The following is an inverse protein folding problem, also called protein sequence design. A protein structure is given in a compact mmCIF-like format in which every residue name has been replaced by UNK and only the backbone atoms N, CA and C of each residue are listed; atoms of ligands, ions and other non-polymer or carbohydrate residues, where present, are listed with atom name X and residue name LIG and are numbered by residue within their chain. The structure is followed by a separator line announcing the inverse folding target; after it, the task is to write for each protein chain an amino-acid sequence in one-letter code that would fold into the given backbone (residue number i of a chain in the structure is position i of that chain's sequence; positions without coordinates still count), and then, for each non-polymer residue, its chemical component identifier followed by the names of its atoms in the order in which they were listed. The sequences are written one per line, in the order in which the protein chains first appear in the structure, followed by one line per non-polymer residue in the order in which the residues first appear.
data_IF_621962259287
#
_entry.id   IF_621962259287
#
_cell.length_a   1.000
_cell.length_b   1.000
_cell.length_c   1.000
_cell.angle_alpha   90.00
_cell.angle_beta   90.00
_cell.angle_gamma   90.00
#
_symmetry.space_group_name_H-M   'P 1'
#
loop_
_entity.id
_entity.type
_entity.pdbx_description
1 polymer ?
#
# COMPACT_ATOMS: atom_id res chain seq x y z
N UNK A 1 4.78 7.24 4.24
CA UNK A 1 4.30 7.84 5.16
C UNK A 1 3.21 9.53 4.40
N UNK A 2 4.46 10.17 3.45
CA UNK A 2 3.79 11.13 2.71
C UNK A 2 2.35 10.46 2.19
N UNK A 3 2.05 9.45 1.42
CA UNK A 3 0.71 8.46 0.91
C UNK A 3 0.01 8.38 1.92
N UNK A 4 0.45 8.06 3.00
CA UNK A 4 -0.80 8.03 4.09
C UNK A 4 -1.09 9.37 4.53
N UNK A 5 -0.59 10.56 4.91
CA UNK A 5 -0.90 11.84 4.84
C UNK A 5 -2.04 12.23 3.98
N UNK A 6 -1.61 12.15 3.19
CA UNK A 6 -2.42 12.35 1.32
C UNK A 6 -3.56 11.38 1.62
N UNK A 7 -3.80 10.46 2.10
CA UNK A 7 -4.78 9.20 2.02
C UNK A 7 -5.86 9.75 3.33
N UNK A 8 -5.02 10.29 4.51
CA UNK A 8 -5.81 10.94 5.13
C UNK A 8 -6.24 12.44 5.19
N UNK A 9 -6.07 13.51 3.87
CA UNK A 9 -6.49 13.96 4.13
C UNK A 9 -7.69 13.96 2.60
N UNK A 10 -7.87 12.99 1.79
CA UNK A 10 -8.40 12.51 0.83
C UNK A 10 -9.95 11.76 1.29
N UNK A 11 -9.69 11.33 2.54
CA UNK A 11 -10.58 10.58 3.17
C UNK A 11 -11.58 11.50 4.16
N UNK A 12 -10.97 12.99 4.16
CA UNK A 12 -12.05 14.39 4.52
C UNK A 12 -12.97 14.92 3.47
N UNK A 13 -12.45 14.12 2.12
CA UNK A 13 -12.95 14.58 0.88
C UNK A 13 -13.83 13.94 0.39
N UNK A 14 -13.26 12.35 0.12
CA UNK A 14 -14.13 11.18 0.10
C UNK A 14 -15.68 11.09 0.79
N UNK A 15 -15.38 11.54 2.51
CA UNK A 15 -16.33 11.23 3.55
C UNK A 15 -17.28 12.37 3.33
N UNK A 16 -17.09 13.60 2.64
CA UNK A 16 -17.96 14.61 2.77
C UNK A 16 -18.91 14.45 1.31
N UNK A 17 -17.87 14.08 0.53
CA UNK A 17 -19.15 13.62 -1.12
C UNK A 17 -19.99 12.23 -0.74
N UNK A 18 -19.69 10.99 0.07
CA UNK A 18 -20.60 9.88 0.00
C UNK A 18 -20.56 9.77 1.59
N UNK A 19 -20.38 9.68 2.58
CA UNK A 19 -20.47 10.01 3.82
C UNK A 19 -21.07 10.97 4.55
N UNK A 20 -21.15 10.88 5.60
CA UNK A 20 -21.46 11.83 6.78
C UNK A 20 -20.63 13.10 7.09
N UNK A 21 -19.63 13.29 6.05
CA UNK A 21 -18.45 14.58 5.94
C UNK A 21 -19.22 15.71 5.95
N UNK A 22 -18.18 16.46 7.24
CA UNK A 22 -18.51 18.29 6.89
C UNK A 22 -17.56 19.01 5.83
N UNK A 23 -18.86 19.69 5.65
CA UNK A 23 -17.86 20.81 4.57
C UNK A 23 -16.74 21.51 5.09
N UNK A 24 -16.59 21.98 6.50
CA UNK A 24 -14.88 22.52 7.12
C UNK A 24 -14.25 21.46 6.79
N UNK A 25 -14.43 20.11 6.74
CA UNK A 25 -13.54 19.15 6.62
C UNK A 25 -12.88 18.81 5.65
N UNK A 26 -13.60 18.63 4.35
CA UNK A 26 -13.86 19.03 3.23
C UNK A 26 -12.98 20.05 2.60
N UNK A 27 -13.09 21.06 3.22
CA UNK A 27 -12.00 22.39 2.87
C UNK A 27 -10.62 22.18 3.12
N UNK A 28 -10.40 21.66 4.33
CA UNK A 28 -9.45 21.55 5.00
C UNK A 28 -8.50 20.27 4.19
N UNK A 29 -9.11 19.28 4.09
CA UNK A 29 -8.36 17.96 2.96
C UNK A 29 -7.76 18.62 2.06
N UNK A 30 -8.97 19.21 1.15
CA UNK A 30 -7.95 19.95 0.00
C UNK A 30 -7.03 21.11 -0.01
N UNK A 31 -7.12 22.22 1.48
CA UNK A 31 -5.95 22.56 0.90
C UNK A 31 -4.64 21.92 1.85
N UNK A 32 -5.09 20.99 2.40
CA UNK A 32 -3.70 20.12 3.16
C UNK A 32 -3.37 19.29 2.02
N UNK A 33 -4.30 18.76 1.48
CA UNK A 33 -3.71 18.34 -0.21
C UNK A 33 -2.64 18.81 -1.04
N UNK A 34 -3.80 20.08 -1.19
CA UNK A 34 -2.54 21.13 -2.07
C UNK A 34 -1.39 21.13 -1.83
N UNK A 35 -1.61 21.74 -0.58
CA UNK A 35 -0.03 22.27 0.41
C UNK A 35 0.94 21.21 -0.05
N UNK A 36 0.34 19.83 0.36
CA UNK A 36 1.69 18.55 0.47
C UNK A 36 1.95 18.19 -0.97
N UNK A 37 0.99 18.26 -1.90
CA UNK A 37 1.93 18.05 -3.32
C UNK A 37 2.42 19.16 -3.62
N UNK A 38 2.32 20.00 -3.48
CA UNK A 38 3.37 21.25 -3.95
C UNK A 38 4.55 20.88 -3.21
N UNK A 39 4.76 20.70 -2.37
CA UNK A 39 6.17 20.24 -1.40
C UNK A 39 6.41 18.83 -2.39
N UNK A 40 5.63 17.99 -2.41
CA UNK A 40 6.21 17.01 -3.38
C UNK A 40 6.69 17.29 -5.15
N UNK A 41 5.94 17.96 -5.41
CA UNK A 41 6.36 18.57 -6.58
C UNK A 41 7.98 19.13 -6.95
N UNK A 42 8.21 19.85 -5.69
CA UNK A 42 9.51 19.96 -5.49
C UNK A 42 10.62 18.93 -5.77
N UNK A 43 9.98 18.32 -4.55
CA UNK A 43 10.58 16.44 -4.42
C UNK A 43 10.75 15.99 -5.61
N UNK A 44 9.86 15.58 -6.26
CA UNK A 44 9.79 15.22 -7.76
C UNK A 44 10.75 15.48 -8.83
N UNK A 45 10.99 16.98 -8.83
CA UNK A 45 11.48 17.54 -9.35
C UNK A 45 13.36 17.56 -9.44
N UNK A 46 13.51 17.20 -7.68
CA UNK A 46 14.98 17.18 -7.36
C UNK A 46 15.12 15.63 -7.90
N UNK A 47 14.41 14.64 -7.53
CA UNK A 47 14.73 13.01 -7.92
C UNK A 47 14.10 12.87 -9.10
N UNK A 48 14.02 13.34 -10.25
CA UNK A 48 13.88 13.50 -11.83
C UNK A 48 15.61 13.69 -12.13
N UNK A 49 16.16 14.41 -11.43
CA UNK A 49 17.37 14.47 -11.74
C UNK A 49 18.47 13.88 -11.26
N UNK A 50 17.82 12.81 -10.18
CA UNK A 50 18.81 11.71 -9.81
C UNK A 50 19.00 10.46 -10.38
N UNK A 51 20.51 10.52 -10.12
CA UNK A 51 20.16 8.87 -11.31
C UNK A 51 20.07 7.70 -9.97
N UNK A 52 20.49 8.01 -9.36
CA UNK A 52 20.12 6.86 -7.79
C UNK A 52 18.61 6.73 -7.52
N UNK A 53 17.93 7.59 -7.24
CA UNK A 53 16.60 7.51 -6.82
C UNK A 53 14.95 7.56 -7.94
N UNK A 54 14.36 7.19 -7.99
CA UNK A 54 12.85 7.13 -8.70
C UNK A 54 11.78 8.35 -8.20
N UNK A 55 11.71 9.32 -8.91
CA UNK A 55 10.48 10.31 -8.00
C UNK A 55 9.37 9.41 -7.59
N UNK A 56 8.95 10.18 -6.73
CA UNK A 56 7.36 9.39 -5.97
C UNK A 56 6.10 9.44 -6.54
N UNK A 57 5.80 8.45 -7.09
CA UNK A 57 4.14 8.65 -8.20
C UNK A 57 3.36 9.67 -7.53
N UNK A 58 2.27 10.66 -8.57
CA UNK A 58 1.51 11.12 -7.83
C UNK A 58 0.32 10.41 -7.03
N UNK A 59 0.08 11.24 -6.18
CA UNK A 59 -1.53 10.72 -5.10
C UNK A 59 -2.67 9.94 -6.28
N UNK A 60 -2.66 10.74 -7.28
CA UNK A 60 -3.77 9.72 -8.01
C UNK A 60 -3.43 8.81 -8.61
N UNK A 61 -2.02 8.89 -8.91
CA UNK A 61 -1.88 7.33 -9.60
C UNK A 61 -2.10 6.35 -8.95
N UNK A 62 -1.34 6.39 -7.39
CA UNK A 62 -1.45 5.30 -6.26
C UNK A 62 -3.30 5.06 -5.73
N UNK A 63 -4.15 6.22 -6.00
CA UNK A 63 -5.52 6.01 -5.52
C UNK A 63 -6.45 5.26 -7.01
N UNK A 64 -5.74 5.61 -8.06
CA UNK A 64 -6.54 4.62 -8.56
C UNK A 64 -6.18 3.27 -9.25
N UNK A 65 -4.81 2.66 -8.16
CA UNK A 65 -4.55 1.23 -8.42
C UNK A 65 -5.16 0.49 -7.62
N UNK A 66 -6.44 1.20 -6.39
CA UNK A 66 -7.22 0.82 -5.81
C UNK A 66 -8.51 0.64 -6.34
N UNK A 67 -8.87 1.10 -7.01
CA UNK A 67 -10.55 1.60 -8.04
C UNK A 67 -10.82 0.43 -8.37
N UNK A 68 -10.65 -0.52 -8.52
CA UNK A 68 -11.26 -1.90 -8.98
C UNK A 68 -10.98 -3.08 -8.06
N UNK A 69 -10.23 -2.82 -6.76
CA UNK A 69 -9.58 -3.79 -5.89
C UNK A 69 -10.97 -3.66 -4.66
N UNK A 70 -11.12 -2.36 -4.24
CA UNK A 70 -11.21 -1.82 -2.72
C UNK A 70 -12.19 -0.48 -3.11
N UNK A 71 -13.05 -0.08 -2.22
CA UNK A 71 -13.67 1.11 -2.32
C UNK A 71 -12.89 2.02 -1.26
N UNK A 72 -12.51 3.17 -1.61
CA UNK A 72 -11.91 4.03 -0.98
C UNK A 72 -12.77 4.46 0.45
N UNK A 73 -14.37 4.19 0.16
CA UNK A 73 -14.83 3.88 1.61
C UNK A 73 -13.95 3.16 3.27
N UNK A 74 -13.02 2.06 2.36
CA UNK A 74 -12.21 1.31 3.12
C UNK A 74 -10.90 2.30 3.65
N UNK A 75 -11.24 2.77 5.01
CA UNK A 75 -10.83 3.80 5.46
C UNK A 75 -10.10 3.53 7.04
N UNK A 76 -10.02 2.33 7.82
CA UNK A 76 -9.81 2.12 8.72
C UNK A 76 -8.23 1.59 8.60
N UNK A 77 -7.86 2.47 9.85
CA UNK A 77 -6.13 2.32 9.24
C UNK A 77 -5.33 2.84 8.11
N UNK A 78 -5.04 2.04 7.37
CA UNK A 78 -4.28 2.09 6.02
C UNK A 78 -5.42 1.95 4.65
N UNK A 79 -6.18 1.32 5.37
CA UNK A 79 -7.49 0.85 4.28
C UNK A 79 -7.26 0.48 3.12
N UNK A 80 -7.66 1.16 2.15
CA UNK A 80 -7.62 1.20 0.97
C UNK A 80 -6.17 1.69 0.28
N UNK A 81 -5.19 2.70 0.99
CA UNK A 81 -4.39 2.89 0.39
C UNK A 81 -3.06 1.64 0.59
N UNK A 82 -3.33 0.63 1.60
CA UNK A 82 -2.58 -0.40 1.73
C UNK A 82 -2.73 -1.57 0.19
N UNK A 83 -3.65 -1.28 -0.18
CA UNK A 83 -3.43 -2.36 -1.20
C UNK A 83 -3.32 -1.26 -2.35
N UNK A 84 -3.29 -0.35 -2.83
CA UNK A 84 -2.80 0.98 -3.37
C UNK A 84 -1.12 0.59 -3.54
N UNK A 85 -0.65 0.45 -2.75
CA UNK A 85 0.97 0.29 -2.14
C UNK A 85 1.13 -0.77 -2.55
N UNK A 86 0.56 -2.05 -2.36
CA UNK A 86 1.21 -3.53 -2.63
C UNK A 86 0.86 -3.58 -4.31
N UNK A 87 -0.05 -2.65 -4.75
CA UNK A 87 -0.22 -2.43 -5.98
C UNK A 87 0.86 -1.80 -6.92
N UNK A 88 1.42 -0.65 -6.32
CA UNK A 88 2.39 -0.16 -6.58
C UNK A 88 3.73 -0.68 -6.73
N UNK A 89 3.92 -1.44 -5.78
CA UNK A 89 5.39 -2.00 -5.16
C UNK A 89 5.39 -3.25 -6.31
N UNK A 90 4.39 -3.68 -6.68
CA UNK A 90 4.67 -4.99 -7.72
C UNK A 90 4.46 -4.27 -9.40
N UNK A 91 4.07 -3.39 -9.65
CA UNK A 91 4.22 -2.44 -11.19
C UNK A 91 6.15 -2.05 -11.20
N UNK A 92 6.49 -1.91 -9.61
CA UNK A 92 7.49 -1.31 -9.89
C UNK A 92 8.46 -2.76 -9.75
N UNK A 93 8.16 -3.67 -9.59
CA UNK A 93 9.61 -4.76 -10.14
C UNK A 93 9.59 -5.63 -8.97
N UNK A 94 8.81 -5.07 -7.44
CA UNK A 94 8.70 -6.03 -6.36
C UNK A 94 7.33 -6.70 -6.30
N UNK A 95 8.12 -7.90 -6.86
CA UNK A 95 6.87 -8.67 -6.92
C UNK A 95 6.92 -10.35 -5.74
N UNK A 96 7.82 -9.42 -4.62
CA UNK A 96 7.90 -10.58 -3.04
C UNK A 96 7.20 -9.43 -2.06
N UNK A 97 5.96 -9.32 -1.43
CA UNK A 97 5.64 -8.50 0.19
C UNK A 97 5.18 -9.28 0.46
N UNK A 98 6.14 -8.82 1.91
CA UNK A 98 5.48 -9.41 3.09
C UNK A 98 4.84 -8.47 4.17
N UNK A 99 3.69 -8.83 4.67
CA UNK A 99 3.16 -8.14 5.49
C UNK A 99 3.02 -8.49 7.20
N UNK A 100 4.18 -7.58 7.70
CA UNK A 100 4.43 -7.83 9.41
C UNK A 100 3.19 -6.81 9.62
N UNK A 101 2.82 -7.45 11.11
CA UNK A 101 1.35 -6.96 11.48
C UNK A 101 1.26 -7.44 13.09
N UNK A 102 0.58 -6.31 14.01
CA UNK A 102 0.31 -7.23 14.86
C UNK A 102 -0.68 -7.95 14.85
N UNK A 103 -0.89 -8.90 16.32
CA UNK A 103 -2.42 -9.68 16.06
C UNK A 103 -3.39 -9.31 16.05
N UNK A 104 -4.22 -9.34 15.52
CA UNK A 104 -5.66 -8.93 14.97
C UNK A 104 -6.01 -7.64 14.09
N UNK A 105 -4.91 -7.52 13.46
CA UNK A 105 -4.86 -6.49 12.83
C UNK A 105 -6.09 -6.33 11.55
N UNK A 106 -7.78 -6.14 12.14
CA UNK A 106 -8.47 -6.17 11.06
C UNK A 106 -8.10 -5.32 9.89
N UNK A 107 -8.13 -4.22 9.45
CA UNK A 107 -7.42 -3.13 8.50
C UNK A 107 -6.85 -4.23 7.31
N UNK A 108 -5.50 -5.07 8.04
CA UNK A 108 -4.79 -5.89 7.29
C UNK A 108 -6.12 -7.15 6.58
N UNK A 109 -6.82 -8.09 7.63
CA UNK A 109 -7.38 -9.16 7.22
C UNK A 109 -8.22 -8.65 6.64
N UNK A 110 -9.20 -7.34 6.01
CA UNK A 110 -10.37 -6.96 5.34
C UNK A 110 -9.63 -6.45 3.96
N UNK A 111 -8.75 -5.67 4.07
CA UNK A 111 -8.02 -4.89 2.39
C UNK A 111 -6.73 -5.32 2.18
N UNK A 112 -6.30 -5.84 3.21
CA UNK A 112 -4.99 -6.93 2.77
C UNK A 112 -5.10 -8.39 2.43
N UNK A 113 -5.16 -9.30 3.56
CA UNK A 113 -5.59 -10.81 3.22
C UNK A 113 -7.06 -10.83 2.48
N UNK A 114 -8.06 -10.10 2.66
CA UNK A 114 -8.73 -10.43 1.29
C UNK A 114 -8.73 -10.17 -0.04
N UNK A 115 -8.04 -9.13 0.25
CA UNK A 115 -7.44 -9.20 -1.62
C UNK A 115 -6.44 -9.94 -2.58
N UNK A 116 -5.59 -11.00 -1.61
CA UNK A 116 -4.48 -11.86 -1.80
C UNK A 116 -4.88 -12.15 -3.20
N UNK A 117 -6.16 -13.04 -2.67
CA UNK A 117 -6.35 -13.85 -4.03
C UNK A 117 -6.42 -13.09 -5.75
N UNK A 118 -6.77 -12.04 -5.43
CA UNK A 118 -7.39 -10.96 -6.58
C UNK A 118 -6.28 -10.37 -7.14
N UNK A 119 -5.31 -9.60 -6.29
CA UNK A 119 -3.82 -9.36 -6.35
C UNK A 119 -2.96 -10.37 -7.05
N UNK A 120 -3.13 -11.78 -6.12
CA UNK A 120 -2.94 -12.38 -7.36
C UNK A 120 -3.09 -13.63 -8.77
N UNK A 121 -4.94 -13.03 -9.07
CA UNK A 121 -5.01 -13.34 -10.28
C UNK A 121 -4.84 -12.52 -10.98
N UNK A 122 -4.20 -11.24 -11.01
CA UNK A 122 -4.13 -9.84 -11.69
C UNK A 122 -2.33 -9.50 -12.10
N UNK A 123 -1.40 -10.45 -10.87
CA UNK A 123 -0.25 -10.21 -11.08
C UNK A 123 0.27 -11.96 -10.42
N UNK A 124 0.31 -12.74 -11.37
CA UNK A 124 0.59 -14.30 -11.40
C UNK A 124 1.63 -14.53 -10.67
N UNK A 125 3.01 -13.11 -11.06
CA UNK A 125 3.83 -12.86 -10.20
C UNK A 125 4.11 -12.56 -8.98
N UNK A 126 3.23 -12.41 -8.19
CA UNK A 126 2.96 -11.54 -6.82
C UNK A 126 3.19 -12.88 -6.15
N UNK A 127 3.98 -12.82 -4.74
CA UNK A 127 4.29 -14.01 -4.03
C UNK A 127 3.76 -12.76 -2.71
N UNK A 128 2.39 -12.62 -2.47
CA UNK A 128 2.37 -12.27 -0.60
C UNK A 128 2.19 -12.97 0.32
N UNK A 129 2.27 -12.87 1.51
CA UNK A 129 2.58 -12.80 2.64
C UNK A 129 1.99 -12.58 3.96
N UNK A 130 1.29 -12.39 5.12
CA UNK A 130 0.72 -11.70 5.72
C UNK A 130 1.32 -12.69 7.05
N UNK A 131 2.02 -12.19 7.75
CA UNK A 131 2.60 -12.66 9.06
C UNK A 131 2.07 -11.83 10.55
N UNK A 132 1.70 -12.10 11.09
CA UNK A 132 1.17 -11.62 12.58
C UNK A 132 2.73 -11.86 13.41
N UNK A 133 3.02 -11.06 13.85
CA UNK A 133 4.11 -10.73 14.86
C UNK A 133 3.46 -10.42 16.30
N UNK A 134 3.30 -11.38 17.22
CA UNK A 134 2.46 -11.58 18.35
C UNK A 134 3.95 -12.48 19.39
N UNK A 135 3.48 -11.25 20.47
CA UNK A 135 4.32 -12.57 21.65
C UNK A 135 3.59 -14.06 22.21
N UNK A 136 2.59 -14.30 21.96
CA UNK A 136 1.71 -15.32 21.76
C UNK A 136 2.28 -16.41 20.51
N UNK A 137 2.40 -15.65 19.28
CA UNK A 137 2.99 -16.96 18.80
C UNK A 137 4.43 -17.56 18.47
N UNK A 138 4.43 -18.61 18.35
CA UNK A 138 5.94 -19.22 18.24
C UNK A 138 7.06 -18.58 17.24
N UNK A 139 7.79 -17.83 17.71
CA UNK A 139 9.23 -17.38 17.42
C UNK A 139 8.97 -18.36 15.95
N UNK A 140 9.69 -19.91 15.88
CA UNK A 140 9.79 -20.63 15.00
C UNK A 140 9.14 -20.85 14.06
N UNK A 141 7.03 -20.46 14.77
CA UNK A 141 6.76 -20.23 13.12
C UNK A 141 6.61 -18.88 12.47
N UNK A 142 6.48 -17.77 12.96
CA UNK A 142 7.56 -16.37 12.42
C UNK A 142 8.16 -16.85 11.26
N UNK A 143 9.81 -17.29 11.78
CA UNK A 143 11.12 -17.54 11.16
C UNK A 143 10.68 -18.38 10.20
N UNK A 144 10.22 -19.53 9.96
CA UNK A 144 9.57 -20.60 9.07
C UNK A 144 9.14 -20.28 7.83
N UNK A 145 7.68 -19.08 8.34
CA UNK A 145 6.99 -18.68 6.95
C UNK A 145 7.92 -17.61 6.38
N UNK A 146 8.92 -16.73 6.96
CA UNK A 146 9.88 -15.97 6.04
C UNK A 146 10.93 -16.77 5.51
N UNK A 147 11.18 -17.76 6.15
CA UNK A 147 11.81 -18.90 5.24
C UNK A 147 11.69 -19.32 3.75
N UNK A 148 10.36 -19.95 4.31
CA UNK A 148 9.79 -20.51 3.24
C UNK A 148 8.98 -19.12 1.88
N UNK A 149 9.23 -18.25 2.23
CA UNK A 149 8.62 -17.10 1.45
C UNK A 149 9.98 -16.67 0.38
N UNK A 150 10.87 -16.65 1.35
CA UNK A 150 12.56 -16.03 0.63
C UNK A 150 12.76 -17.38 -0.09
N UNK A 151 12.92 -18.43 0.31
CA UNK A 151 13.28 -19.65 -0.65
C UNK A 151 12.18 -19.70 -2.08
N UNK A 152 11.05 -19.47 -1.95
CA UNK A 152 9.81 -19.01 -2.69
C UNK A 152 10.72 -18.32 -4.06
N UNK A 153 11.16 -16.93 -2.98
CA UNK A 153 11.65 -16.00 -3.38
C UNK A 153 12.97 -16.03 -4.89
N UNK A 154 13.90 -16.62 -4.03
CA UNK A 154 14.99 -17.31 -4.81
C UNK A 154 15.00 -18.51 -5.55
N UNK A 155 13.81 -19.07 -5.91
CA UNK A 155 13.71 -20.18 -7.25
C UNK A 155 12.82 -19.26 -7.83
N UNK A 156 12.04 -18.21 -8.03
CA UNK A 156 11.61 -17.48 -8.67
C UNK A 156 12.71 -16.57 -9.56
N UNK A 157 13.28 -15.78 -8.61
CA UNK A 157 14.61 -15.05 -9.39
C UNK A 157 15.57 -15.89 -10.49
N UNK A 158 15.97 -17.70 -9.72
CA UNK A 158 16.73 -17.97 -10.71
C UNK A 158 16.28 -18.60 -11.86
N UNK A 159 14.68 -18.44 -12.32
CA UNK A 159 14.25 -18.85 -12.94
C UNK A 159 14.29 -17.94 -14.23
N UNK A 160 13.91 -16.70 -12.98
CA UNK A 160 13.74 -15.26 -14.68
C UNK A 160 15.17 -14.85 -15.33
N UNK A 161 16.66 -15.16 -14.41
CA UNK A 161 17.78 -14.96 -14.59
C UNK A 161 18.44 -16.14 -15.54
N UNK A 162 17.69 -17.18 -16.05
CA UNK A 162 18.70 -17.91 -16.10
C UNK A 162 18.16 -18.13 -17.85
#
# INVERSE_FOLDING_TARGET
MMDFALYSFYNHIFNYRHLAGSWRDYVRGLSNMFSLELIRWSARFGFKRSRRFSPPERFSEIRKKAENLVSHGHQTGEGWLLTAEMVKLIENGVSNILCMQPFGCLPNHITGKGLFKELKHRYPEANIIALDYDAGASEVNQINRIKLMMSAANADHMRINA
#
